data_IF_473226750926
#
_entry.id   IF_473226750926
#
_cell.length_a   1.000
_cell.length_b   1.000
_cell.length_c   1.000
_cell.angle_alpha   90.00
_cell.angle_beta   90.00
_cell.angle_gamma   90.00
#
_symmetry.space_group_name_H-M   'P 1'
#
loop_
_entity.id
_entity.type
_entity.pdbx_description
1 polymer ?
#
# COMPACT_ATOMS: atom_id res chain seq x y z
N UNK A 1 35.99 -15.01 15.33
CA UNK A 1 34.63 -14.22 15.37
C UNK A 1 34.12 -15.42 13.61
N UNK A 2 33.12 -15.22 13.53
CA UNK A 2 32.81 -16.17 12.41
C UNK A 2 31.83 -15.25 11.66
N UNK A 3 32.99 -14.74 10.56
CA UNK A 3 32.73 -14.16 9.49
C UNK A 3 33.11 -14.89 8.06
N UNK A 4 31.96 -15.48 7.32
CA UNK A 4 31.58 -16.13 6.52
C UNK A 4 31.15 -17.70 6.09
N UNK A 5 30.46 -18.23 7.16
CA UNK A 5 30.00 -19.60 7.36
C UNK A 5 28.80 -19.73 6.85
N UNK A 6 28.06 -20.42 6.31
CA UNK A 6 26.68 -20.46 5.46
C UNK A 6 25.79 -21.09 7.57
N UNK A 7 25.03 -20.63 6.83
CA UNK A 7 24.04 -21.20 8.40
C UNK A 7 23.28 -22.03 8.66
N UNK A 8 23.52 -23.01 9.87
CA UNK A 8 22.75 -24.00 10.06
C UNK A 8 21.15 -24.08 9.46
N UNK A 9 20.99 -25.14 9.62
CA UNK A 9 19.63 -24.66 9.33
C UNK A 9 18.62 -24.50 10.24
N UNK A 10 19.02 -24.93 11.67
CA UNK A 10 18.57 -24.50 12.62
C UNK A 10 18.33 -22.81 12.75
N UNK A 11 19.64 -22.20 12.50
CA UNK A 11 20.01 -20.74 12.35
C UNK A 11 18.93 -20.52 11.08
N UNK A 12 18.65 -21.08 10.01
CA UNK A 12 17.68 -20.52 8.94
C UNK A 12 15.93 -20.66 9.52
N UNK A 13 16.16 -21.56 10.41
CA UNK A 13 14.56 -22.04 10.87
C UNK A 13 14.43 -20.23 11.99
N UNK A 14 15.18 -20.35 13.18
CA UNK A 14 15.09 -19.29 13.90
C UNK A 14 14.42 -18.09 13.00
N UNK A 15 15.72 -17.35 12.30
CA UNK A 15 16.04 -16.51 11.50
C UNK A 15 14.77 -16.02 10.37
N UNK A 16 14.35 -17.01 10.21
CA UNK A 16 12.39 -16.99 9.77
C UNK A 16 11.57 -16.19 10.47
N UNK A 17 11.80 -16.86 11.49
CA UNK A 17 10.06 -16.30 12.18
C UNK A 17 10.85 -14.55 12.70
N UNK A 18 11.97 -13.98 12.64
CA UNK A 18 11.81 -12.88 12.74
C UNK A 18 11.40 -11.53 12.09
N UNK A 19 10.44 -10.64 12.23
CA UNK A 19 10.00 -9.55 11.72
C UNK A 19 10.75 -8.72 10.61
N UNK A 20 12.18 -8.79 10.98
CA UNK A 20 13.66 -7.87 10.05
C UNK A 20 13.66 -8.46 9.08
N UNK A 21 13.81 -9.75 9.12
CA UNK A 21 13.48 -10.93 8.04
C UNK A 21 12.64 -11.29 6.71
N UNK A 22 12.91 -11.14 5.51
CA UNK A 22 11.72 -11.63 4.49
C UNK A 22 11.97 -12.79 4.01
N UNK A 23 13.76 -13.05 3.93
CA UNK A 23 13.95 -14.42 3.35
C UNK A 23 15.16 -14.65 4.01
N UNK A 24 15.45 -16.28 4.04
CA UNK A 24 16.94 -17.01 4.27
C UNK A 24 17.43 -17.58 3.68
N UNK A 25 18.39 -17.73 2.92
CA UNK A 25 19.05 -18.67 2.06
C UNK A 25 20.53 -19.16 3.03
N UNK A 26 21.34 -20.60 2.87
CA UNK A 26 22.34 -20.89 3.41
C UNK A 26 23.26 -19.94 3.63
N UNK A 27 23.42 -19.10 2.70
CA UNK A 27 24.79 -17.54 2.37
C UNK A 27 24.02 -16.38 2.98
N UNK A 28 23.05 -16.08 2.91
CA UNK A 28 22.26 -14.95 2.74
C UNK A 28 20.74 -14.35 3.55
N UNK A 29 20.57 -13.32 4.11
CA UNK A 29 19.48 -13.05 4.74
C UNK A 29 19.44 -11.73 4.27
N UNK A 30 17.96 -12.00 3.47
CA UNK A 30 17.24 -10.82 2.96
C UNK A 30 16.79 -10.17 3.92
N UNK A 31 16.61 -8.82 3.99
CA UNK A 31 15.71 -8.08 5.35
C UNK A 31 14.63 -7.68 4.52
N UNK A 32 13.32 -7.57 5.74
CA UNK A 32 11.84 -7.08 5.42
C UNK A 32 12.49 -5.67 5.06
N UNK A 33 11.45 -4.67 3.82
CA UNK A 33 11.62 -3.38 3.62
C UNK A 33 11.07 -2.57 5.36
N UNK A 34 9.96 -2.98 6.15
CA UNK A 34 9.71 -2.73 6.83
C UNK A 34 11.06 -2.26 8.08
N UNK A 35 11.84 -3.28 7.79
CA UNK A 35 12.82 -3.11 8.69
C UNK A 35 14.27 -2.47 8.22
N UNK A 36 14.09 -2.26 7.15
CA UNK A 36 15.15 -1.48 6.28
C UNK A 36 14.73 0.07 6.63
N UNK A 37 13.19 0.54 6.40
CA UNK A 37 12.96 2.00 6.54
C UNK A 37 13.10 2.13 8.13
N UNK A 38 12.87 1.60 8.93
CA UNK A 38 12.99 1.68 10.63
C UNK A 38 14.14 1.89 10.70
N UNK A 39 15.41 0.42 10.27
CA UNK A 39 17.10 1.33 10.69
C UNK A 39 17.21 2.47 10.14
N UNK A 40 16.91 3.10 9.46
CA UNK A 40 17.24 3.49 8.48
C UNK A 40 17.06 5.10 9.03
N UNK A 41 15.51 5.15 9.48
CA UNK A 41 15.13 6.07 10.95
C UNK A 41 16.18 6.31 11.80
N UNK A 42 16.08 5.26 12.63
CA UNK A 42 16.52 5.12 13.59
C UNK A 42 18.77 5.33 13.77
N UNK A 43 18.75 5.02 12.13
CA UNK A 43 20.54 5.19 12.28
C UNK A 43 20.51 6.67 12.19
N UNK A 44 19.37 7.75 11.23
CA UNK A 44 19.74 8.89 11.11
C UNK A 44 19.33 9.95 12.36
N UNK A 45 18.50 8.88 13.13
CA UNK A 45 18.37 9.63 14.49
C UNK A 45 19.51 9.49 15.48
N UNK A 46 20.63 9.15 14.92
CA UNK A 46 22.31 8.84 15.61
C UNK A 46 22.33 7.63 16.40
N UNK A 47 21.22 6.67 16.05
CA UNK A 47 21.49 5.38 16.74
C UNK A 47 22.42 4.15 16.39
N UNK A 48 22.92 3.25 17.51
CA UNK A 48 23.81 2.56 16.77
C UNK A 48 23.69 1.78 15.49
N UNK A 49 23.86 1.32 14.18
CA UNK A 49 23.73 0.23 13.37
C UNK A 49 23.47 -0.90 14.03
N UNK A 50 24.49 -1.29 14.83
CA UNK A 50 24.43 -2.75 16.15
C UNK A 50 23.57 -2.56 16.49
N UNK A 51 23.63 -1.72 17.55
CA UNK A 51 22.19 -1.94 18.43
C UNK A 51 20.81 -1.94 18.05
N UNK A 52 20.37 -1.67 16.60
CA UNK A 52 19.47 -1.68 16.02
C UNK A 52 19.13 -3.00 15.52
N UNK A 53 19.98 -3.59 14.88
CA UNK A 53 20.31 -5.25 14.70
C UNK A 53 20.34 -5.86 15.81
N UNK A 54 20.78 -5.94 16.86
CA UNK A 54 20.99 -6.68 17.86
C UNK A 54 19.59 -6.74 18.67
N UNK A 55 18.59 -5.53 18.71
CA UNK A 55 17.13 -5.46 19.30
C UNK A 55 16.19 -6.09 18.23
N UNK A 56 16.60 -6.51 16.71
CA UNK A 56 16.00 -6.80 15.93
C UNK A 56 15.93 -8.44 15.91
N UNK A 57 16.79 -8.82 16.72
CA UNK A 57 17.46 -10.49 16.46
C UNK A 57 18.68 -10.97 16.14
N UNK A 58 19.38 -9.97 15.31
CA UNK A 58 20.48 -10.22 14.68
C UNK A 58 21.36 -9.27 15.20
N UNK A 59 22.29 -10.14 15.44
CA UNK A 59 23.27 -10.10 16.41
C UNK A 59 24.61 -9.95 15.04
N UNK A 60 25.44 -8.58 15.60
CA UNK A 60 26.57 -8.60 14.80
C UNK A 60 27.21 -9.56 15.00
N UNK A 61 27.53 -10.77 15.99
CA UNK A 61 28.19 -11.99 15.99
C UNK A 61 27.44 -13.09 14.69
N UNK A 62 26.34 -12.80 14.58
CA UNK A 62 25.75 -13.78 13.14
C UNK A 62 25.46 -12.76 11.90
N UNK A 63 25.53 -11.72 11.82
CA UNK A 63 25.34 -11.09 10.64
C UNK A 63 26.95 -10.53 10.32
N UNK A 64 27.84 -10.19 11.13
CA UNK A 64 28.90 -9.68 10.56
C UNK A 64 29.05 -7.98 10.45
N UNK A 65 29.89 -7.65 11.47
CA UNK A 65 29.49 -6.15 11.63
C UNK A 65 30.05 -5.42 10.22
N UNK A 66 30.77 -5.70 8.97
CA UNK A 66 31.01 -5.00 7.83
C UNK A 66 29.70 -5.44 7.08
N UNK A 67 28.96 -6.25 7.27
CA UNK A 67 27.54 -6.83 6.87
C UNK A 67 26.70 -5.56 7.58
N UNK A 68 26.30 -5.89 8.48
CA UNK A 68 25.47 -4.55 8.97
C UNK A 68 25.62 -3.12 8.53
N UNK A 69 27.13 -2.68 8.63
CA UNK A 69 27.43 -1.36 8.16
C UNK A 69 27.05 -1.33 7.02
N UNK A 70 27.39 -2.37 6.17
CA UNK A 70 27.32 -1.64 4.22
C UNK A 70 25.43 -1.96 3.96
N UNK A 71 24.74 -2.47 4.93
CA UNK A 71 23.46 -2.09 4.92
C UNK A 71 22.94 -1.69 4.96
N UNK A 72 23.48 -0.94 6.05
CA UNK A 72 22.59 0.30 6.49
C UNK A 72 23.78 1.39 5.62
N UNK A 73 24.68 1.52 5.08
CA UNK A 73 25.25 2.66 4.35
C UNK A 73 24.62 2.87 2.99
N UNK A 74 24.10 1.32 2.43
CA UNK A 74 23.67 1.20 1.07
C UNK A 74 21.82 2.14 0.87
N UNK A 75 20.84 1.35 2.57
CA UNK A 75 19.80 1.43 2.83
C UNK A 75 19.48 3.08 2.96
N UNK A 76 20.73 3.71 3.90
CA UNK A 76 20.58 5.51 4.14
C UNK A 76 20.96 6.00 2.04
N UNK A 77 21.70 5.34 1.73
CA UNK A 77 21.82 6.08 0.22
C UNK A 77 20.52 6.00 -0.88
N UNK A 78 19.76 4.61 -0.59
CA UNK A 78 18.59 4.38 -1.54
C UNK A 78 17.31 5.20 -0.74
N UNK A 79 17.36 5.76 0.44
CA UNK A 79 16.52 6.26 1.01
C UNK A 79 16.73 7.83 1.18
N UNK A 80 17.83 8.18 1.31
CA UNK A 80 17.90 10.01 0.71
C UNK A 80 17.47 10.05 -0.83
N UNK A 81 17.76 8.98 -1.58
CA UNK A 81 17.59 9.25 -2.86
C UNK A 81 16.09 9.82 -3.33
N UNK A 82 15.25 8.60 -2.48
CA UNK A 82 13.76 8.74 -2.58
C UNK A 82 12.78 9.68 -1.46
N UNK A 83 13.63 10.10 -0.65
CA UNK A 83 13.02 11.77 -0.45
C UNK A 83 14.06 13.31 -1.21
N UNK A 84 15.26 13.43 -1.22
CA UNK A 84 15.76 14.35 -1.77
C UNK A 84 15.73 14.01 -3.38
N UNK A 85 15.46 15.21 -4.03
CA UNK A 85 15.08 14.92 -5.34
C UNK A 85 16.65 15.76 -5.69
N UNK A 86 16.45 16.78 -6.47
CA UNK A 86 17.47 17.33 -6.34
C UNK A 86 18.31 18.58 -5.43
N UNK A 87 17.14 18.67 -4.57
CA UNK A 87 17.52 19.66 -3.43
C UNK A 87 18.42 18.77 -2.60
N UNK A 88 19.38 19.96 -1.77
CA UNK A 88 19.75 18.95 -0.52
C UNK A 88 19.14 19.24 0.95
N UNK A 89 18.53 18.29 1.35
CA UNK A 89 18.33 18.29 2.61
C UNK A 89 19.23 17.98 3.72
N UNK A 90 18.19 18.55 4.86
CA UNK A 90 19.02 18.34 5.98
C UNK A 90 18.40 16.59 6.74
N UNK A 91 19.30 15.73 7.56
CA UNK A 91 19.03 15.14 7.95
C UNK A 91 17.89 14.88 9.04
N UNK A 92 16.83 16.15 9.51
CA UNK A 92 15.94 16.50 10.20
C UNK A 92 14.58 16.52 9.36
N UNK A 93 14.72 16.73 8.08
CA UNK A 93 13.87 16.73 6.94
C UNK A 93 13.99 15.86 6.47
N UNK A 94 15.03 15.29 5.76
CA UNK A 94 15.18 13.37 5.33
C UNK A 94 14.56 12.72 6.57
N UNK A 95 14.65 12.41 7.62
CA UNK A 95 14.07 11.72 9.25
C UNK A 95 12.27 12.23 8.98
N UNK A 96 12.19 13.08 8.88
CA UNK A 96 10.61 13.48 9.24
C UNK A 96 9.88 13.09 7.75
N UNK A 97 10.37 12.94 6.26
CA UNK A 97 9.57 12.31 5.23
C UNK A 97 9.45 11.02 4.99
N UNK A 98 10.87 10.13 5.95
CA UNK A 98 11.08 8.68 5.49
C UNK A 98 9.67 8.05 6.91
N UNK A 99 9.99 9.38 7.88
CA UNK A 99 8.49 8.81 8.67
C UNK A 99 7.51 8.72 8.85
N UNK A 100 7.10 9.67 7.61
CA UNK A 100 5.80 9.88 7.13
C UNK A 100 5.65 9.10 5.87
N UNK A 101 6.10 9.10 5.43
CA UNK A 101 6.55 7.65 4.19
C UNK A 101 6.13 6.63 4.89
N UNK A 102 6.47 6.11 5.87
CA UNK A 102 6.20 4.68 6.56
C UNK A 102 4.97 4.63 7.38
N UNK A 103 4.45 5.74 8.16
CA UNK A 103 3.04 5.93 8.82
C UNK A 103 2.32 5.87 7.80
N UNK A 104 2.21 6.27 6.44
CA UNK A 104 1.40 6.17 5.08
C UNK A 104 1.32 4.79 4.59
N UNK A 105 2.56 4.43 4.62
CA UNK A 105 2.34 2.78 4.31
C UNK A 105 1.52 1.71 5.27
N UNK A 106 1.74 1.88 6.53
CA UNK A 106 1.46 1.39 7.55
C UNK A 106 -0.07 1.49 7.44
N UNK A 107 -1.08 2.73 7.17
CA UNK A 107 -2.24 3.22 7.22
C UNK A 107 -2.93 2.48 6.25
N UNK A 108 -1.85 2.56 4.92
CA UNK A 108 -2.43 2.00 3.71
C UNK A 108 -2.82 0.21 3.75
N UNK A 109 -1.30 -0.10 4.23
CA UNK A 109 -2.29 -1.70 4.92
C UNK A 109 -3.27 -2.14 5.41
N UNK A 110 -3.20 -0.82 6.85
CA UNK A 110 -4.31 -1.33 7.23
C UNK A 110 -5.81 -1.20 6.99
N UNK A 111 -5.40 -0.27 5.82
CA UNK A 111 -7.40 0.04 5.34
C UNK A 111 -7.78 -1.83 4.35
N UNK A 112 -5.97 -1.96 3.72
CA UNK A 112 -6.48 -3.06 2.53
C UNK A 112 -7.07 -4.20 3.78
N UNK A 113 -6.13 -4.45 4.80
CA UNK A 113 -6.54 -5.70 5.42
C UNK A 113 -7.86 -5.19 6.05
N UNK A 114 -8.47 -4.35 6.36
CA UNK A 114 -10.04 -3.51 6.36
C UNK A 114 -10.22 -4.20 5.36
N UNK A 115 -10.58 -3.67 4.07
CA UNK A 115 -11.21 -3.86 2.84
C UNK A 115 -10.98 -5.72 2.71
N UNK A 116 -10.25 -6.85 2.54
CA UNK A 116 -10.09 -7.87 3.16
C UNK A 116 -10.69 -8.45 3.24
N UNK A 117 -11.08 -8.14 4.97
CA UNK A 117 -11.67 -8.70 6.03
C UNK A 117 -13.50 -8.48 5.80
N UNK A 118 -13.31 -7.20 4.87
CA UNK A 118 -15.34 -6.82 4.53
C UNK A 118 -15.77 -7.13 3.43
N UNK A 119 -14.14 -8.37 2.72
CA UNK A 119 -14.93 -9.09 1.37
C UNK A 119 -15.67 -10.36 1.91
N UNK A 120 -16.68 -10.33 1.68
CA UNK A 120 -18.24 -11.18 1.88
C UNK A 120 -17.06 -12.91 1.36
N UNK A 121 -17.33 -13.98 2.07
CA UNK A 121 -16.85 -14.94 1.91
C UNK A 121 -17.53 -15.62 0.90
N UNK A 122 -17.57 -15.57 -0.28
CA UNK A 122 -18.39 -15.96 -1.27
C UNK A 122 -17.29 -16.97 -1.81
N UNK A 123 -18.11 -18.40 -0.96
CA UNK A 123 -18.08 -19.48 -1.47
C UNK A 123 -19.35 -19.31 -2.68
N UNK A 124 -18.11 -19.55 -3.76
CA UNK A 124 -19.06 -19.54 -5.34
C UNK A 124 -20.29 -19.85 -5.47
N UNK A 125 -21.22 -19.24 -5.66
CA UNK A 125 -22.85 -19.88 -5.97
C UNK A 125 -22.28 -20.22 -7.83
N UNK A 126 -22.60 -21.31 -8.26
CA UNK A 126 -22.80 -21.54 -9.64
C UNK A 126 -23.43 -20.37 -10.26
N UNK A 127 -23.12 -20.74 -11.73
CA UNK A 127 -24.02 -19.70 -12.51
C UNK A 127 -25.02 -19.50 -12.49
N UNK A 128 -25.64 -18.01 -12.41
CA UNK A 128 -26.83 -17.73 -13.48
C UNK A 128 -26.78 -16.23 -13.83
N UNK A 129 -27.11 -16.06 -15.22
CA UNK A 129 -26.74 -15.12 -16.06
C UNK A 129 -27.79 -13.98 -15.35
N UNK A 130 -27.31 -12.64 -15.35
CA UNK A 130 -28.34 -11.35 -15.58
C UNK A 130 -27.61 -9.97 -14.53
N UNK A 131 -27.28 -8.97 -14.93
CA UNK A 131 -27.22 -7.67 -15.00
C UNK A 131 -26.27 -7.45 -14.33
N UNK A 132 -25.24 -6.78 -14.87
CA UNK A 132 -24.13 -6.13 -14.54
C UNK A 132 -24.62 -4.38 -14.28
N UNK A 133 -24.37 -4.80 -12.27
CA UNK A 133 -24.68 -3.61 -11.58
C UNK A 133 -23.38 -3.22 -11.15
N UNK A 134 -22.71 -1.62 -11.69
CA UNK A 134 -21.48 -1.13 -11.00
C UNK A 134 -21.10 -0.95 -9.20
N UNK A 135 -20.49 -1.07 -8.60
CA UNK A 135 -20.05 -0.90 -7.12
C UNK A 135 -18.69 -0.01 -7.58
N UNK A 136 -18.62 1.45 -7.16
CA UNK A 136 -18.05 2.06 -6.99
C UNK A 136 -17.46 2.19 -5.87
N UNK A 137 -16.87 1.93 -4.81
CA UNK A 137 -16.88 1.87 -3.76
C UNK A 137 -16.03 3.22 -3.01
N UNK A 138 -16.84 4.12 -2.72
CA UNK A 138 -16.01 5.70 -2.27
C UNK A 138 -15.25 5.26 -1.37
N UNK A 139 -13.88 5.98 -1.10
CA UNK A 139 -12.84 5.75 -0.58
C UNK A 139 -11.62 6.46 -0.73
N UNK A 140 -11.65 7.54 -0.56
CA UNK A 140 -10.84 8.52 -0.76
C UNK A 140 -10.27 8.99 -1.98
N UNK A 141 -10.65 9.93 -2.31
CA UNK A 141 -10.42 10.73 -3.49
C UNK A 141 -9.63 12.25 -3.17
N UNK A 142 -8.29 12.43 -3.73
CA UNK A 142 -7.87 13.39 -3.81
C UNK A 142 -8.62 14.61 -4.43
N UNK A 143 -8.74 16.45 -3.83
CA UNK A 143 -9.89 17.30 -4.80
C UNK A 143 -9.79 17.38 -5.91
N UNK A 144 -9.14 17.16 -6.49
CA UNK A 144 -8.41 17.42 -8.02
C UNK A 144 -9.22 16.12 -8.72
N UNK A 145 -9.38 14.54 -8.11
CA UNK A 145 -10.13 13.88 -8.83
C UNK A 145 -11.73 13.46 -8.50
N UNK A 146 -11.87 13.92 -7.27
CA UNK A 146 -12.97 14.49 -6.66
C UNK A 146 -13.67 15.18 -7.84
N UNK A 147 -13.24 16.66 -8.09
CA UNK A 147 -13.42 17.17 -8.79
C UNK A 147 -13.90 16.23 -10.62
N UNK A 148 -12.98 15.81 -11.01
CA UNK A 148 -13.59 15.36 -12.29
C UNK A 148 -14.14 14.39 -12.41
N UNK A 149 -14.56 13.42 -11.06
CA UNK A 149 -15.62 12.61 -10.90
C UNK A 149 -16.65 13.43 -11.18
N UNK A 150 -17.11 14.33 -10.04
CA UNK A 150 -18.46 15.36 -10.21
C UNK A 150 -18.32 15.74 -11.25
N UNK A 151 -17.54 15.97 -12.18
CA UNK A 151 -17.69 16.80 -13.21
C UNK A 151 -18.54 15.96 -14.59
N UNK A 152 -17.95 14.82 -14.44
CA UNK A 152 -18.05 13.29 -15.17
C UNK A 152 -19.92 13.22 -14.93
N UNK A 153 -20.21 12.49 -13.55
CA UNK A 153 -21.32 12.59 -12.91
C UNK A 153 -22.39 13.46 -13.62
N UNK A 154 -22.28 14.39 -13.10
CA UNK A 154 -23.12 15.84 -13.77
C UNK A 154 -23.39 15.87 -15.28
N UNK A 155 -22.14 15.11 -16.18
CA UNK A 155 -22.34 15.34 -17.50
C UNK A 155 -23.64 14.15 -18.10
N UNK A 156 -22.97 13.10 -17.49
CA UNK A 156 -23.99 11.87 -17.33
C UNK A 156 -25.46 12.22 -16.65
N UNK A 157 -25.80 12.70 -15.37
CA UNK A 157 -27.05 13.05 -15.19
C UNK A 157 -27.74 13.96 -16.88
N UNK A 158 -27.01 15.19 -16.83
CA UNK A 158 -27.93 15.48 -18.35
C UNK A 158 -28.48 15.02 -19.22
N UNK A 159 -27.07 13.82 -19.77
CA UNK A 159 -27.68 12.58 -20.69
C UNK A 159 -29.00 11.98 -20.53
N UNK A 160 -28.75 11.46 -18.88
CA UNK A 160 -30.31 10.31 -18.70
C UNK A 160 -31.45 11.08 -18.76
N UNK A 161 -31.21 12.93 -18.24
CA UNK A 161 -32.40 13.76 -18.22
C UNK A 161 -32.81 13.73 -19.47
N UNK A 162 -32.24 14.34 -20.65
CA UNK A 162 -32.52 14.06 -21.74
C UNK A 162 -32.98 12.84 -21.89
N UNK A 163 -32.53 11.71 -21.79
CA UNK A 163 -33.01 10.48 -22.62
C UNK A 163 -34.38 10.14 -22.14
N UNK A 164 -34.92 10.44 -20.42
CA UNK A 164 -35.83 10.51 -19.96
C UNK A 164 -36.65 11.28 -21.04
N UNK A 165 -36.53 12.48 -20.98
CA UNK A 165 -37.72 13.71 -21.18
C UNK A 165 -38.19 13.04 -23.35
N UNK A 166 -37.25 12.15 -23.36
CA UNK A 166 -37.19 11.70 -24.83
C UNK A 166 -37.92 10.68 -24.81
N UNK A 167 -37.94 9.79 -24.03
CA UNK A 167 -38.55 8.62 -23.38
C UNK A 167 -40.12 8.94 -23.17
N UNK A 168 -40.43 9.65 -22.43
CA UNK A 168 -41.32 10.58 -22.02
C UNK A 168 -42.31 11.05 -22.96
N UNK A 169 -41.68 11.46 -24.09
CA UNK A 169 -42.35 12.48 -24.99
C UNK A 169 -42.77 11.01 -26.16
N UNK A 170 -42.08 10.08 -26.42
CA UNK A 170 -42.86 8.89 -26.84
C UNK A 170 -43.85 7.80 -26.36
N UNK A 171 -43.72 8.20 -24.99
CA UNK A 171 -44.75 7.52 -24.04
C UNK A 171 -46.02 8.15 -24.38
N UNK A 172 -46.03 9.17 -24.12
CA UNK A 172 -47.30 10.71 -24.37
C UNK A 172 -47.81 10.40 -25.41
N UNK A 173 -47.37 9.92 -26.17
CA UNK A 173 -47.63 9.92 -28.29
C UNK A 173 -47.92 8.45 -28.22
N UNK A 174 -47.49 7.41 -27.44
CA UNK A 174 -48.32 6.12 -27.32
C UNK A 174 -49.61 5.45 -26.85
N UNK A 175 -50.08 6.57 -25.87
CA UNK A 175 -50.93 6.64 -25.12
C UNK A 175 -52.24 7.17 -25.80
N UNK A 176 -53.00 6.88 -26.98
CA UNK A 176 -54.15 7.87 -26.87
C UNK A 176 -54.91 7.88 -25.87
N UNK A 177 -55.58 9.20 -25.55
CA UNK A 177 -56.35 9.71 -24.67
C UNK A 177 -58.16 9.04 -24.93
N UNK A 178 -57.92 7.73 -23.96
CA UNK A 178 -59.29 6.98 -23.90
C UNK A 178 -60.17 8.38 -23.20
N UNK A 179 -61.01 9.25 -23.89
CA UNK A 179 -61.92 10.14 -23.54
C UNK A 179 -63.16 8.88 -23.51
N UNK A 180 -63.63 8.36 -22.03
CA UNK A 180 -64.68 6.99 -22.23
C UNK A 180 -65.43 8.57 -21.74
N UNK A 181 -66.75 8.44 -22.47
CA UNK A 181 -67.90 9.04 -21.99
C UNK A 181 -69.15 7.95 -22.20
N UNK A 182 -69.48 8.10 -21.05
CA UNK A 182 -71.01 7.21 -20.92
C UNK A 182 -72.19 7.58 -21.69
#
# INVERSE_FOLDING_TARGET
>A
MRGGGAFSDEEIQLLRGLPAVANVTRNRITYSDAFKQVCTIRYLAGESPTKIFREAGLPPDLVGYKRIERSVARWKADAIKSVSGNDHLDDSEIIAQLVERYKRTLVTRRNLDNIASDVPDSSVPVMSEGAVGAYVSIGVLDGDTAGIIIKQQARRIDELERANASLLDKLDKAIPSSTVDN
#
